data_IF_937673463210
#
_entry.id   IF_937673463210
#
_cell.length_a   1.000
_cell.length_b   1.000
_cell.length_c   1.000
_cell.angle_alpha   90.00
_cell.angle_beta   90.00
_cell.angle_gamma   90.00
#
_symmetry.space_group_name_H-M   'P 1'
#
loop_
_entity.id
_entity.type
_entity.pdbx_description
1 polymer ?
#
# COMPACT_ATOMS: atom_id res chain seq x y z
N UNK A 1 -21.82 -35.21 -34.54
CA UNK A 1 -22.24 -33.57 -34.17
C UNK A 1 -22.73 -33.11 -32.38
N UNK A 2 -21.88 -33.40 -31.72
CA UNK A 2 -22.31 -33.42 -30.17
C UNK A 2 -20.69 -32.91 -29.18
N UNK A 3 -20.32 -31.64 -29.37
CA UNK A 3 -19.49 -31.02 -28.64
C UNK A 3 -19.49 -29.30 -28.18
N UNK A 4 -20.86 -28.73 -28.96
CA UNK A 4 -20.68 -27.50 -28.57
C UNK A 4 -21.82 -27.08 -26.88
N UNK A 5 -21.50 -27.73 -25.88
CA UNK A 5 -22.27 -27.79 -25.13
C UNK A 5 -21.39 -27.66 -23.68
N UNK A 6 -20.18 -27.43 -23.37
CA UNK A 6 -19.55 -26.79 -21.98
C UNK A 6 -18.84 -25.37 -21.77
N UNK A 7 -18.69 -24.65 -23.39
CA UNK A 7 -17.89 -23.55 -23.83
C UNK A 7 -18.30 -22.31 -23.10
N UNK A 8 -19.61 -22.48 -22.65
CA UNK A 8 -20.42 -21.13 -21.84
C UNK A 8 -20.44 -20.46 -20.32
N UNK A 9 -19.13 -21.47 -19.45
CA UNK A 9 -18.47 -21.13 -18.27
C UNK A 9 -18.04 -20.15 -18.50
N UNK A 10 -18.07 -19.00 -19.01
CA UNK A 10 -17.19 -17.66 -18.81
C UNK A 10 -17.99 -16.35 -18.41
N UNK A 11 -18.44 -16.33 -16.96
CA UNK A 11 -18.63 -14.91 -16.72
C UNK A 11 -20.15 -14.29 -16.08
N UNK A 12 -21.10 -14.65 -16.00
CA UNK A 12 -22.16 -13.74 -15.35
C UNK A 12 -22.46 -14.49 -14.24
N UNK A 13 -21.79 -13.62 -12.85
CA UNK A 13 -22.10 -13.46 -11.76
C UNK A 13 -23.06 -12.35 -12.04
N UNK A 14 -24.65 -12.59 -11.52
CA UNK A 14 -25.93 -11.54 -11.65
C UNK A 14 -25.38 -10.51 -10.35
N UNK A 15 -24.63 -9.22 -11.00
CA UNK A 15 -24.87 -8.17 -10.41
C UNK A 15 -26.13 -7.98 -10.53
N UNK A 16 -27.29 -7.61 -9.46
CA UNK A 16 -28.64 -7.38 -9.56
C UNK A 16 -29.47 -6.86 -10.75
N UNK A 17 -30.32 -7.69 -11.41
CA UNK A 17 -31.17 -7.11 -12.46
C UNK A 17 -32.17 -5.64 -11.51
N UNK A 18 -32.17 -4.35 -12.25
CA UNK A 18 -33.06 -3.62 -11.94
C UNK A 18 -33.41 -3.69 -13.72
N UNK A 19 -34.70 -4.25 -13.66
CA UNK A 19 -35.73 -4.62 -15.17
C UNK A 19 -35.73 -3.39 -15.83
N UNK A 20 -36.11 -3.28 -16.98
CA UNK A 20 -36.69 -2.76 -18.09
C UNK A 20 -37.11 -1.47 -18.45
N UNK A 21 -37.05 -0.79 -19.30
CA UNK A 21 -36.42 0.46 -20.37
C UNK A 21 -37.74 1.70 -19.67
N UNK A 22 -37.06 2.67 -18.83
CA UNK A 22 -37.48 3.92 -18.93
C UNK A 22 -36.80 5.09 -18.30
N UNK A 23 -36.42 6.34 -19.44
CA UNK A 23 -35.50 7.14 -18.78
C UNK A 23 -34.16 6.66 -18.67
N UNK A 24 -32.56 7.25 -19.57
CA UNK A 24 -31.76 7.26 -19.85
C UNK A 24 -30.98 8.12 -18.69
N UNK A 25 -31.47 8.70 -17.98
CA UNK A 25 -30.76 8.71 -16.60
C UNK A 25 -30.68 7.85 -15.59
N UNK A 26 -31.90 7.22 -15.37
CA UNK A 26 -32.46 6.01 -14.19
C UNK A 26 -31.22 5.05 -14.51
N UNK A 27 -30.68 4.83 -15.95
CA UNK A 27 -30.13 3.65 -16.12
C UNK A 27 -28.25 4.07 -15.49
N UNK A 28 -28.21 5.00 -15.96
CA UNK A 28 -26.78 5.92 -15.53
C UNK A 28 -26.94 5.42 -13.61
N UNK A 29 -27.77 5.61 -13.24
CA UNK A 29 -27.71 5.69 -11.63
C UNK A 29 -27.15 4.41 -10.82
N UNK A 30 -26.90 3.10 -10.80
CA UNK A 30 -25.95 2.20 -10.24
C UNK A 30 -24.39 2.67 -10.99
N UNK A 31 -24.25 2.98 -12.34
CA UNK A 31 -23.19 3.36 -12.55
C UNK A 31 -22.30 4.69 -11.91
N UNK A 32 -23.17 6.26 -11.84
CA UNK A 32 -23.12 7.06 -11.42
C UNK A 32 -22.73 6.57 -9.26
N UNK A 33 -23.48 6.12 -9.02
CA UNK A 33 -23.48 5.33 -7.43
C UNK A 33 -21.83 5.01 -7.48
N UNK A 34 -21.49 3.88 -8.36
CA UNK A 34 -20.22 2.87 -8.46
C UNK A 34 -19.16 4.29 -8.07
N UNK A 35 -19.26 5.34 -9.17
CA UNK A 35 -18.49 6.13 -9.26
C UNK A 35 -18.01 7.12 -8.21
N UNK A 36 -19.12 7.59 -7.68
CA UNK A 36 -19.17 7.93 -6.38
C UNK A 36 -18.93 7.59 -5.17
N UNK A 37 -18.90 6.17 -4.76
CA UNK A 37 -18.22 5.10 -3.87
C UNK A 37 -16.89 5.31 -4.18
N UNK A 38 -16.53 4.59 -5.37
CA UNK A 38 -14.69 4.55 -5.44
C UNK A 38 -13.70 6.43 -5.12
N UNK A 39 -15.11 6.78 -6.01
CA UNK A 39 -14.19 8.21 -6.30
C UNK A 39 -14.15 8.69 -4.23
N UNK A 40 -14.89 8.88 -3.87
CA UNK A 40 -15.02 9.04 -1.95
C UNK A 40 -13.87 8.00 -1.32
N UNK A 41 -14.00 6.84 -1.73
CA UNK A 41 -13.05 6.22 -1.15
C UNK A 41 -11.66 6.20 -1.62
N UNK A 42 -10.85 6.53 -3.03
CA UNK A 42 -9.57 6.80 -2.76
C UNK A 42 -9.31 8.11 -2.84
N UNK A 43 -10.18 9.67 -3.24
CA UNK A 43 -9.36 10.80 -3.06
C UNK A 43 -9.05 11.22 -1.97
N UNK A 44 -10.33 11.18 -0.83
CA UNK A 44 -10.41 11.47 0.42
C UNK A 44 -8.84 11.10 1.29
N UNK A 45 -8.66 9.50 1.14
CA UNK A 45 -7.13 9.14 1.50
C UNK A 45 -5.99 9.62 1.16
N UNK A 46 -6.17 10.13 -0.52
CA UNK A 46 -4.71 10.73 -1.11
C UNK A 46 -4.98 12.18 -0.15
N UNK A 47 -5.66 12.77 -0.01
CA UNK A 47 -5.69 14.46 -0.04
C UNK A 47 -5.20 14.15 1.57
N UNK A 48 -6.17 13.57 2.25
CA UNK A 48 -5.40 14.13 3.56
C UNK A 48 -3.54 13.20 3.48
N UNK A 49 -3.39 12.23 3.23
CA UNK A 49 -1.63 11.93 3.28
C UNK A 49 -1.02 12.97 2.07
N UNK A 50 -1.25 14.00 1.56
CA UNK A 50 -0.65 14.95 0.66
C UNK A 50 -0.72 15.98 1.97
N UNK A 51 -2.09 16.71 2.40
CA UNK A 51 -1.86 17.62 3.83
C UNK A 51 -0.82 17.16 4.73
N UNK A 52 -1.09 16.02 5.16
CA UNK A 52 -0.12 15.37 6.37
C UNK A 52 1.54 15.81 5.62
N UNK A 53 1.43 15.35 4.70
CA UNK A 53 2.96 15.23 4.05
C UNK A 53 3.06 17.28 3.96
N UNK A 54 2.71 17.83 3.52
CA UNK A 54 2.51 19.50 3.31
C UNK A 54 2.85 19.99 4.93
N UNK A 55 2.20 19.44 5.52
CA UNK A 55 2.07 20.25 6.88
C UNK A 55 3.03 20.03 7.96
N UNK A 56 4.08 18.23 7.73
CA UNK A 56 5.16 17.74 8.16
C UNK A 56 6.56 19.00 7.61
N UNK A 57 6.45 19.04 6.13
CA UNK A 57 7.49 19.83 5.31
C UNK A 57 7.38 21.39 5.84
N UNK A 58 6.07 22.19 6.43
CA UNK A 58 5.93 22.84 7.01
C UNK A 58 6.59 23.24 8.63
N UNK A 59 6.51 22.15 9.02
CA UNK A 59 7.03 21.98 10.63
C UNK A 59 8.93 21.84 10.71
N UNK A 60 9.55 21.31 9.47
CA UNK A 60 10.45 21.23 9.66
C UNK A 60 11.31 22.67 9.96
N UNK A 61 12.13 22.54 10.82
CA UNK A 61 13.04 23.45 11.64
C UNK A 61 14.86 23.47 10.87
N UNK A 62 15.19 24.01 11.43
CA UNK A 62 17.26 24.28 11.24
C UNK A 62 17.53 23.05 12.52
N UNK A 63 18.54 22.51 12.72
CA UNK A 63 18.62 21.64 13.29
C UNK A 63 18.73 20.30 13.42
N UNK A 64 17.30 20.05 12.88
CA UNK A 64 16.77 19.23 12.75
C UNK A 64 17.14 18.04 12.42
N UNK A 65 17.51 16.62 12.67
CA UNK A 65 17.79 15.25 11.53
C UNK A 65 16.51 15.02 10.91
N UNK A 66 16.82 14.85 9.58
CA UNK A 66 15.67 14.71 8.54
C UNK A 66 16.58 13.12 7.83
N UNK A 67 15.16 12.58 7.30
CA UNK A 67 15.71 10.80 6.15
C UNK A 67 14.98 12.17 4.79
N UNK A 68 15.84 12.01 3.90
CA UNK A 68 15.40 12.06 2.23
C UNK A 68 14.41 10.88 2.12
N UNK A 69 13.76 11.14 0.62
CA UNK A 69 13.69 10.41 -0.33
C UNK A 69 14.74 9.09 -0.72
N UNK A 70 15.53 10.03 -1.04
CA UNK A 70 16.91 8.85 -1.25
C UNK A 70 17.56 7.60 0.18
N UNK A 71 16.77 8.08 1.31
CA UNK A 71 17.52 6.96 2.07
C UNK A 71 18.42 7.93 2.63
N UNK A 72 19.00 9.31 2.42
CA UNK A 72 20.36 9.77 3.25
C UNK A 72 19.88 10.56 4.71
N UNK A 73 20.50 10.48 5.38
CA UNK A 73 20.46 10.85 7.17
C UNK A 73 21.06 12.62 7.00
N UNK A 74 20.94 13.20 7.65
CA UNK A 74 21.23 14.54 7.82
C UNK A 74 20.52 15.48 8.45
N UNK A 75 21.22 16.93 8.97
CA UNK A 75 20.88 17.32 9.79
C UNK A 75 20.41 18.81 8.94
N UNK A 76 19.48 19.44 9.07
CA UNK A 76 18.98 20.74 8.56
C UNK A 76 20.03 22.18 8.74
N UNK A 77 20.65 22.55 7.68
CA UNK A 77 21.71 23.76 7.93
C UNK A 77 20.80 24.87 8.10
N UNK A 78 20.34 24.81 6.87
CA UNK A 78 19.33 26.02 6.30
C UNK A 78 18.16 25.84 5.44
N UNK A 79 17.03 26.58 5.79
CA UNK A 79 15.50 26.52 5.22
C UNK A 79 15.63 27.60 4.06
N UNK A 80 15.54 27.16 2.77
CA UNK A 80 14.49 28.17 1.95
C UNK A 80 13.13 27.50 1.32
N UNK A 81 12.23 29.01 0.90
CA UNK A 81 11.17 28.11 0.46
C UNK A 81 10.87 26.96 -0.47
N UNK A 82 11.81 26.74 -1.36
CA UNK A 82 11.88 25.16 -2.12
C UNK A 82 12.69 24.19 -1.62
N UNK A 83 14.34 24.72 -1.34
CA UNK A 83 15.48 24.29 -0.99
C UNK A 83 15.67 24.19 0.45
N UNK A 84 16.23 22.81 1.03
CA UNK A 84 17.16 22.63 2.02
C UNK A 84 18.50 22.29 1.85
N UNK A 85 19.28 23.29 2.87
CA UNK A 85 20.22 22.77 2.82
C UNK A 85 20.60 21.86 3.95
N UNK A 86 21.30 20.62 3.83
CA UNK A 86 21.36 19.64 4.87
C UNK A 86 22.88 18.96 4.59
N UNK A 87 23.28 19.16 5.77
CA UNK A 87 24.97 18.73 6.55
C UNK A 87 24.61 17.11 6.69
N UNK A 88 25.59 16.30 5.65
CA UNK A 88 25.34 15.06 5.74
C UNK A 88 26.89 14.19 6.46
N UNK A 89 27.59 15.35 6.60
CA UNK A 89 28.99 14.62 6.85
C UNK A 89 29.64 16.12 7.25
N UNK A 90 30.71 15.94 8.14
CA UNK A 90 31.36 17.23 8.61
C UNK A 90 32.08 18.46 7.00
N UNK A 91 31.42 19.24 6.98
CA UNK A 91 31.63 20.41 5.62
C UNK A 91 30.90 19.90 4.83
N UNK A 92 30.40 18.84 4.48
CA UNK A 92 29.79 18.57 3.52
C UNK A 92 27.90 19.08 2.91
N UNK A 93 28.13 19.65 2.64
CA UNK A 93 26.41 20.47 2.31
C UNK A 93 25.91 20.23 1.41
N UNK A 94 25.13 19.59 1.32
CA UNK A 94 24.15 19.02 -0.08
C UNK A 94 22.98 19.80 0.03
N UNK A 95 22.37 20.43 -1.17
CA UNK A 95 21.11 21.16 -1.68
C UNK A 95 19.81 20.32 -1.78
N UNK A 96 18.95 20.15 -1.18
CA UNK A 96 17.66 19.05 -1.88
C UNK A 96 16.41 19.66 -1.91
N UNK A 97 16.10 19.13 -2.66
CA UNK A 97 14.06 20.12 -2.88
C UNK A 97 13.60 19.93 -1.56
N UNK A 98 12.72 20.85 -0.77
CA UNK A 98 11.98 20.27 0.76
C UNK A 98 10.93 19.18 0.00
N UNK A 99 10.17 19.43 -1.40
CA UNK A 99 9.56 18.00 -1.49
C UNK A 99 9.84 16.89 -1.81
N UNK A 100 11.53 16.43 -1.69
CA UNK A 100 12.27 14.98 -1.38
C UNK A 100 12.61 14.62 0.22
N UNK A 101 12.04 15.55 1.09
CA UNK A 101 12.20 14.97 2.31
C UNK A 101 11.25 14.75 3.16
N UNK A 102 11.79 13.07 3.14
CA UNK A 102 10.51 12.00 3.83
C UNK A 102 9.97 12.35 4.75
N UNK A 103 10.80 12.54 6.00
CA UNK A 103 10.43 12.68 7.60
C UNK A 103 11.71 13.11 8.10
N UNK A 104 11.13 13.41 9.55
CA UNK A 104 11.99 13.36 10.82
C UNK A 104 12.74 12.05 10.60
N UNK A 105 14.02 12.16 11.03
CA UNK A 105 14.53 10.78 11.56
C UNK A 105 14.27 9.70 12.17
N UNK A 106 13.78 10.70 13.35
CA UNK A 106 12.96 9.69 14.58
C UNK A 106 11.71 9.46 13.95
N UNK A 107 10.78 10.20 13.38
CA UNK A 107 9.68 9.68 13.09
C UNK A 107 9.43 8.75 12.00
N UNK A 108 9.94 8.78 11.26
CA UNK A 108 10.16 7.70 10.53
C UNK A 108 10.37 6.45 10.88
N UNK A 109 11.54 6.41 11.71
CA UNK A 109 11.86 5.04 12.06
C UNK A 109 10.46 4.21 13.18
N UNK A 110 10.28 5.72 14.47
CA UNK A 110 8.71 5.12 14.67
C UNK A 110 8.00 4.60 13.49
N UNK A 111 8.11 4.86 12.81
CA UNK A 111 6.18 4.51 11.82
C UNK A 111 6.82 2.80 11.13
N UNK A 112 8.05 2.88 10.90
CA UNK A 112 8.72 1.54 10.39
C UNK A 112 8.67 0.60 11.56
N UNK A 113 8.97 0.67 12.59
CA UNK A 113 8.85 -0.17 13.97
C UNK A 113 6.86 -0.01 14.00
N UNK A 114 6.32 0.51 13.91
CA UNK A 114 5.10 0.25 14.57
C UNK A 114 4.19 -0.41 13.04
N UNK A 115 4.69 -0.58 12.15
CA UNK A 115 4.18 -1.26 11.22
C UNK A 115 4.61 -2.80 11.68
N UNK A 116 5.82 -2.87 12.01
CA UNK A 116 6.16 -4.51 12.65
C UNK A 116 5.33 -4.96 13.36
N UNK A 117 4.82 -4.18 14.44
CA UNK A 117 3.88 -5.05 15.72
C UNK A 117 2.86 -5.09 14.78
N UNK A 118 1.91 -4.70 14.31
CA UNK A 118 0.76 -5.25 13.27
C UNK A 118 0.93 -5.98 12.57
N UNK A 119 1.91 -7.15 12.09
CA UNK A 119 2.27 -8.11 11.18
C UNK A 119 2.18 -9.29 12.09
N UNK A 120 2.52 -9.35 13.15
CA UNK A 120 2.73 -10.23 13.96
C UNK A 120 1.28 -11.32 14.45
N UNK A 121 0.12 -10.62 14.29
CA UNK A 121 -1.01 -11.21 15.05
C UNK A 121 -2.31 -11.92 13.79
N UNK A 122 -1.39 -11.69 12.73
CA UNK A 122 -2.28 -12.96 11.33
C UNK A 122 -0.86 -13.58 10.92
N UNK A 123 -0.95 -14.77 11.41
CA UNK A 123 -0.12 -15.56 10.47
C UNK A 123 -1.38 -17.11 10.59
N UNK A 124 -1.59 -17.40 9.51
CA UNK A 124 -2.48 -18.34 9.07
C UNK A 124 -2.60 -19.32 9.81
N UNK A 125 -3.55 -19.98 11.02
CA UNK A 125 -4.02 -20.97 11.26
C UNK A 125 -4.00 -21.80 9.86
N UNK A 126 -2.54 -22.59 9.48
CA UNK A 126 -2.73 -23.61 8.47
C UNK A 126 -2.96 -24.91 9.67
N UNK A 127 -3.95 -25.39 9.21
CA UNK A 127 -4.57 -26.70 9.96
C UNK A 127 -3.62 -27.66 9.90
N UNK A 128 -3.02 -27.92 10.65
CA UNK A 128 -2.62 -29.52 11.58
C UNK A 128 -3.68 -30.54 11.59
N UNK A 129 -3.71 -31.16 10.14
CA UNK A 129 -4.70 -32.44 10.45
C UNK A 129 -4.42 -33.23 8.99
N UNK A 130 -3.51 -34.12 9.13
CA UNK A 130 -3.58 -35.54 9.14
C UNK A 130 -2.18 -36.49 9.42
N UNK A 131 -1.63 -37.00 10.09
CA UNK A 131 -1.14 -37.66 10.03
C UNK A 131 -1.48 -39.04 9.40
N UNK A 132 -1.13 -39.72 8.09
CA UNK A 132 -0.93 -41.10 7.82
C UNK A 132 0.08 -41.24 6.66
N UNK A 133 0.68 -42.49 7.22
CA UNK A 133 1.60 -42.75 6.18
C UNK A 133 0.83 -43.72 4.71
N UNK A 134 2.22 -43.45 4.10
CA UNK A 134 2.72 -44.56 3.34
C UNK A 134 4.06 -44.25 2.94
N UNK A 135 4.92 -44.95 3.77
CA UNK A 135 6.29 -45.35 3.50
C UNK A 135 5.82 -46.99 2.89
N UNK A 136 5.97 -46.94 1.27
CA UNK A 136 6.65 -47.59 0.58
C UNK A 136 8.15 -47.40 0.51
N UNK A 137 8.80 -48.42 1.53
CA UNK A 137 9.85 -48.80 1.66
C UNK A 137 10.32 -50.65 1.43
N UNK A 138 10.31 -50.54 0.08
CA UNK A 138 10.93 -52.13 -0.21
C UNK A 138 12.39 -51.41 -0.79
N UNK A 139 13.81 -51.95 -0.41
CA UNK A 139 13.92 -53.63 -0.58
C UNK A 139 14.85 -54.29 0.18
N UNK A 140 14.76 -55.57 0.30
CA UNK A 140 15.90 -56.50 0.65
C UNK A 140 17.09 -56.82 1.82
N UNK A 141 16.80 -57.36 3.03
CA UNK A 141 17.75 -58.15 2.82
C UNK A 141 17.33 -59.43 3.56
N UNK A 142 18.30 -60.70 3.04
CA UNK A 142 17.16 -62.46 4.00
C UNK A 142 16.55 -63.24 4.17
N UNK A 143 16.15 -64.35 3.60
CA UNK A 143 16.73 -65.15 3.37
C UNK A 143 16.35 -66.01 2.54
#
# INVERSE_FOLDING_TARGET
MFLTSVAHAMGQMPAGGADGGQGGLMSFLPLILMFVIFYFLLIRPQQKKQKEMREMLKNLKRGDRILTGGGIYGRIDSITDDKVNVEIAPGVVITVMRSYVAGLADMVQAQAQNKKGKKADEAPKAVEKKAEEPKSDAPEEKK
#
